data_IF_061908110580
#
_entry.id   IF_061908110580
#
_cell.length_a   1.000
_cell.length_b   1.000
_cell.length_c   1.000
_cell.angle_alpha   90.00
_cell.angle_beta   90.00
_cell.angle_gamma   90.00
#
_symmetry.space_group_name_H-M   'P 1'
#
loop_
_entity.id
_entity.type
_entity.pdbx_description
1 polymer ?
#
# COMPACT_ATOMS: atom_id res chain seq x y z
N UNK A 1 -15.85 22.79 7.44
CA UNK A 1 -14.11 21.83 7.43
C UNK A 1 -13.72 22.45 6.50
N UNK A 2 -12.24 23.22 6.80
CA UNK A 2 -11.12 23.88 5.89
C UNK A 2 -10.56 23.21 5.33
N UNK A 3 -10.48 22.79 4.05
CA UNK A 3 -10.14 21.92 2.93
C UNK A 3 -8.57 22.12 2.75
N UNK A 4 -8.61 23.38 3.21
CA UNK A 4 -6.93 23.85 2.53
C UNK A 4 -6.44 23.52 3.61
N UNK A 5 -6.40 23.58 4.91
CA UNK A 5 -6.22 22.77 6.31
C UNK A 5 -5.99 21.84 6.23
N UNK A 6 -7.04 21.17 6.11
CA UNK A 6 -6.72 20.17 6.08
C UNK A 6 -5.44 18.93 4.79
N UNK A 7 -5.59 19.72 4.02
CA UNK A 7 -3.98 19.30 2.98
C UNK A 7 -3.04 19.83 3.78
N UNK A 8 -2.99 21.15 4.29
CA UNK A 8 -1.62 21.18 5.15
C UNK A 8 -1.26 20.38 5.86
N UNK A 9 -2.31 19.92 6.77
CA UNK A 9 -1.90 18.92 8.02
C UNK A 9 -1.32 17.34 6.72
N UNK A 10 -2.40 17.10 5.67
CA UNK A 10 -1.71 16.12 5.00
C UNK A 10 -0.70 16.01 4.30
N UNK A 11 -0.15 16.79 3.70
CA UNK A 11 1.47 17.21 3.50
C UNK A 11 2.59 17.65 4.31
N UNK A 12 2.18 18.08 5.53
CA UNK A 12 2.48 17.87 6.66
C UNK A 12 3.63 19.87 6.74
N UNK A 13 3.03 20.58 5.99
CA UNK A 13 3.07 21.84 6.30
C UNK A 13 2.82 22.49 7.63
N UNK A 14 1.40 21.96 8.36
CA UNK A 14 1.09 22.13 9.41
C UNK A 14 0.71 20.89 10.43
N UNK A 15 0.62 20.84 11.56
CA UNK A 15 0.08 19.86 12.18
C UNK A 15 -0.29 20.10 13.57
N UNK A 16 -2.03 19.30 13.62
CA UNK A 16 -3.25 19.60 14.64
C UNK A 16 -2.46 19.93 15.98
N UNK A 17 -2.63 20.71 16.33
CA UNK A 17 -2.84 20.67 18.40
C UNK A 17 -3.41 19.58 18.66
N UNK A 18 -3.24 18.41 19.20
CA UNK A 18 -4.03 17.44 19.95
C UNK A 18 -3.72 17.39 21.51
N UNK A 19 -3.22 18.58 21.70
CA UNK A 19 -2.90 18.18 23.50
C UNK A 19 -3.87 19.71 24.23
N UNK A 20 -4.71 19.47 24.27
CA UNK A 20 -5.32 20.32 25.29
C UNK A 20 -6.12 19.80 26.74
N UNK A 21 -6.37 18.45 26.39
CA UNK A 21 -6.36 17.71 28.19
C UNK A 21 -4.78 17.10 28.93
N UNK A 22 -4.08 17.36 28.85
CA UNK A 22 -2.99 16.65 29.76
C UNK A 22 -2.49 15.63 29.04
N UNK A 23 -1.06 15.30 27.90
CA UNK A 23 -0.35 14.26 27.38
C UNK A 23 -1.04 12.79 27.16
N UNK A 24 -1.75 12.72 26.43
CA UNK A 24 -2.34 11.58 25.68
C UNK A 24 -1.57 10.93 24.03
N UNK A 25 -0.80 11.69 23.87
CA UNK A 25 -0.41 11.28 22.98
C UNK A 25 1.10 11.98 22.59
N UNK A 26 2.17 11.35 22.65
CA UNK A 26 3.60 11.49 22.30
C UNK A 26 3.45 12.95 21.24
N UNK A 27 4.61 13.56 21.48
CA UNK A 27 4.85 14.72 20.32
C UNK A 27 5.89 13.82 18.87
N UNK A 28 5.83 13.54 19.06
CA UNK A 28 6.99 11.92 17.88
C UNK A 28 5.41 11.75 16.73
N UNK A 29 4.17 11.27 17.62
CA UNK A 29 3.45 11.31 16.91
C UNK A 29 2.38 12.38 16.23
N UNK A 30 2.49 13.19 16.61
CA UNK A 30 1.50 14.43 16.03
C UNK A 30 1.49 14.24 14.43
N UNK A 31 2.59 14.18 13.63
CA UNK A 31 2.80 14.28 13.19
C UNK A 31 1.74 13.30 11.94
N UNK A 32 2.41 12.08 12.26
CA UNK A 32 1.32 10.83 11.53
C UNK A 32 0.51 10.71 11.90
N UNK A 33 -0.41 11.38 13.49
CA UNK A 33 -1.73 11.07 13.25
C UNK A 33 -2.17 12.53 12.68
N UNK A 34 -1.67 13.97 12.34
CA UNK A 34 -2.47 14.69 11.55
C UNK A 34 -2.75 14.09 10.53
N UNK A 35 -1.82 14.09 9.76
CA UNK A 35 -2.29 13.36 8.50
C UNK A 35 -3.02 12.24 8.22
N UNK A 36 -2.96 10.84 9.37
CA UNK A 36 -3.92 10.55 9.27
C UNK A 36 -5.77 10.86 9.44
N UNK A 37 -5.66 11.77 10.55
CA UNK A 37 -7.14 12.66 10.57
C UNK A 37 -7.17 13.31 9.47
N UNK A 38 -6.51 14.11 8.99
CA UNK A 38 -6.59 14.59 7.54
C UNK A 38 -7.30 13.70 6.28
N UNK A 39 -6.57 12.34 6.43
CA UNK A 39 -7.08 11.15 5.05
C UNK A 39 -8.70 11.20 5.48
N UNK A 40 -8.96 10.78 6.81
CA UNK A 40 -10.25 10.56 6.80
C UNK A 40 -11.56 11.72 7.12
N UNK A 41 -10.42 12.82 6.73
CA UNK A 41 -11.67 14.14 7.06
C UNK A 41 -11.97 14.27 5.39
N UNK A 42 -10.65 14.58 4.69
CA UNK A 42 -10.90 15.09 2.99
C UNK A 42 -11.65 13.81 2.46
N UNK A 43 -11.69 12.29 3.08
CA UNK A 43 -12.25 11.13 2.33
C UNK A 43 -13.92 10.96 2.24
N UNK A 44 -14.15 12.18 3.96
CA UNK A 44 -15.32 12.10 4.13
C UNK A 44 -16.55 13.43 3.50
N UNK A 45 -15.40 13.71 2.51
CA UNK A 45 -16.24 15.21 1.64
C UNK A 45 -16.84 14.25 0.52
N UNK A 46 -18.42 15.11 0.32
CA UNK A 46 -19.16 14.44 -0.89
C UNK A 46 -18.71 15.00 -2.22
N UNK A 47 -18.34 15.88 -2.38
CA UNK A 47 -17.30 16.47 -3.60
C UNK A 47 -16.01 16.98 -3.33
N UNK A 48 -15.16 15.94 -3.73
CA UNK A 48 -13.59 16.26 -2.99
C UNK A 48 -12.99 16.87 -4.82
N UNK A 49 -12.62 18.05 -4.04
CA UNK A 49 -11.68 18.49 -5.34
C UNK A 49 -10.62 18.01 -5.76
N UNK A 50 -10.10 18.46 -7.36
CA UNK A 50 -8.73 18.26 -7.52
C UNK A 50 -7.38 17.91 -6.95
N UNK A 51 -7.45 19.42 -6.09
CA UNK A 51 -6.50 19.43 -5.16
C UNK A 51 -6.35 18.43 -3.74
N UNK A 52 -7.79 17.94 -3.58
CA UNK A 52 -7.63 16.75 -2.32
C UNK A 52 -7.23 15.98 -3.01
N UNK A 53 -7.59 15.24 -4.21
CA UNK A 53 -6.86 13.74 -5.08
C UNK A 53 -5.37 14.12 -5.46
N UNK A 54 -5.23 15.45 -5.87
CA UNK A 54 -3.38 15.53 -5.80
C UNK A 54 -2.96 15.04 -4.49
N UNK A 55 -3.19 15.73 -3.54
CA UNK A 55 -2.32 15.69 -2.10
C UNK A 55 -2.72 14.29 -1.79
N UNK A 56 -4.06 13.39 -1.71
CA UNK A 56 -3.88 12.32 -1.86
C UNK A 56 -3.06 11.38 -2.35
N UNK A 57 -2.94 11.86 -3.79
CA UNK A 57 -2.10 11.05 -4.75
C UNK A 57 -0.43 10.98 -4.42
N UNK A 58 0.20 12.38 -3.83
CA UNK A 58 1.28 12.72 -3.34
C UNK A 58 1.93 11.51 -2.22
N UNK A 59 0.93 11.56 -1.69
CA UNK A 59 0.79 11.40 0.37
C UNK A 59 1.14 9.70 -0.51
N UNK A 60 0.10 8.65 -0.72
CA UNK A 60 0.12 7.71 -1.24
C UNK A 60 1.51 6.97 -2.01
N UNK A 61 2.02 7.80 -2.27
CA UNK A 61 3.29 7.43 -3.36
C UNK A 61 4.58 7.67 -2.46
N UNK A 62 4.42 9.43 -1.34
CA UNK A 62 5.76 9.63 -0.57
C UNK A 62 6.25 9.36 0.30
N UNK A 63 4.75 9.41 1.01
CA UNK A 63 4.90 9.70 2.63
C UNK A 63 5.54 8.71 3.21
N UNK A 64 6.35 8.73 4.21
CA UNK A 64 7.48 8.13 4.94
C UNK A 64 6.56 6.84 5.47
N UNK A 65 5.46 7.18 6.58
CA UNK A 65 4.35 6.17 7.13
C UNK A 65 3.81 5.15 6.26
N UNK A 66 4.29 3.70 6.45
CA UNK A 66 3.76 2.85 5.65
C UNK A 66 1.58 3.31 5.64
N UNK A 67 1.36 3.65 7.09
CA UNK A 67 -0.16 3.76 7.09
C UNK A 67 -0.74 4.41 6.64
N UNK A 68 0.06 6.00 6.58
CA UNK A 68 -0.17 6.78 6.12
C UNK A 68 -0.26 6.83 4.15
N UNK A 69 0.53 6.46 3.86
CA UNK A 69 0.39 5.71 2.05
C UNK A 69 -0.52 4.69 2.01
N UNK A 70 -0.82 3.70 2.97
CA UNK A 70 -2.20 2.79 2.97
C UNK A 70 -3.62 3.29 2.85
N UNK A 71 -3.65 4.55 4.21
CA UNK A 71 -4.67 5.15 4.05
C UNK A 71 -4.91 5.81 2.81
N UNK A 72 -4.04 6.78 2.44
CA UNK A 72 -4.57 7.37 0.81
C UNK A 72 -4.65 6.67 0.11
N UNK A 73 -4.19 5.19 -0.96
CA UNK A 73 -4.08 4.76 -1.36
C UNK A 73 -5.98 4.33 -1.12
N UNK A 74 -6.40 4.08 -0.20
CA UNK A 74 -7.74 3.29 -0.03
C UNK A 74 -8.54 4.72 0.02
N UNK A 75 -8.22 5.72 0.20
CA UNK A 75 -8.66 7.11 0.20
C UNK A 75 -9.01 7.06 -1.42
N UNK A 76 -8.51 7.68 -2.38
CA UNK A 76 -8.07 7.33 -3.55
C UNK A 76 -8.93 6.47 -4.28
N UNK A 77 -9.12 5.30 -3.74
CA UNK A 77 -10.15 4.14 -4.63
C UNK A 77 -11.95 4.76 -4.23
N UNK A 78 -11.75 4.96 -2.83
CA UNK A 78 -13.26 6.17 -2.51
C UNK A 78 -13.53 7.14 -3.56
N UNK A 79 -12.66 8.21 -3.80
CA UNK A 79 -12.96 9.05 -4.18
C UNK A 79 -13.06 9.44 -5.79
N UNK A 80 -12.07 8.93 -6.06
CA UNK A 80 -11.98 8.64 -7.77
C UNK A 80 -10.96 7.34 -8.10
N UNK A 81 -11.22 6.17 -8.45
CA UNK A 81 -11.22 5.42 -8.89
C UNK A 81 -10.30 5.28 -10.00
N UNK A 82 -10.57 5.93 -10.79
CA UNK A 82 -9.70 5.75 -12.23
C UNK A 82 -8.64 6.75 -11.84
N UNK A 83 -8.07 7.96 -10.91
CA UNK A 83 -7.09 8.12 -10.58
C UNK A 83 -6.26 7.35 -9.57
N UNK A 84 -6.64 6.83 -8.97
CA UNK A 84 -6.38 5.57 -7.82
C UNK A 84 -5.79 4.31 -8.96
N UNK A 85 -5.87 3.77 -9.72
CA UNK A 85 -5.49 2.85 -10.60
C UNK A 85 -3.97 3.49 -10.98
N UNK A 86 -3.28 4.02 -11.00
CA UNK A 86 -1.95 4.91 -11.01
C UNK A 86 -1.44 4.67 -9.99
N UNK A 87 -2.22 4.97 -8.71
CA UNK A 87 -1.09 5.17 -7.22
C UNK A 87 -1.08 3.89 -6.93
N UNK A 88 -2.19 2.45 -7.14
CA UNK A 88 -2.43 1.57 -6.83
C UNK A 88 -1.10 0.77 -7.57
N UNK A 89 -0.93 0.67 -8.53
CA UNK A 89 0.08 0.47 -9.19
C UNK A 89 1.65 0.97 -8.82
N UNK A 90 1.71 2.00 -8.60
CA UNK A 90 2.62 2.28 -7.66
C UNK A 90 2.82 1.54 -6.40
N UNK A 91 1.69 1.87 -5.94
CA UNK A 91 1.68 1.21 -4.37
C UNK A 91 2.08 -0.48 -4.18
N UNK A 92 2.03 -1.21 -5.40
CA UNK A 92 2.49 -2.42 -5.11
C UNK A 92 3.98 -2.43 -5.63
N UNK A 93 4.59 -1.31 -5.57
CA UNK A 93 6.43 -1.40 -5.76
C UNK A 93 7.12 -1.03 -3.85
N UNK A 94 5.73 -0.85 -3.10
CA UNK A 94 6.23 -0.32 -1.56
C UNK A 94 7.07 -0.84 -1.48
N UNK A 95 8.10 -0.17 -0.19
CA UNK A 95 8.94 -1.53 0.61
C UNK A 95 7.95 -1.95 1.50
N UNK A 96 6.52 -1.02 2.04
CA UNK A 96 6.22 -2.29 3.01
C UNK A 96 5.24 -3.25 2.28
N UNK A 97 5.42 -4.66 2.93
CA UNK A 97 4.47 -5.79 2.75
C UNK A 97 2.82 -5.45 2.79
N UNK A 98 2.31 -4.67 3.80
CA UNK A 98 0.72 -4.36 4.02
C UNK A 98 0.07 -2.92 2.63
N UNK A 99 1.26 -2.34 1.94
CA UNK A 99 0.93 -1.43 1.44
C UNK A 99 0.91 -1.96 -0.04
N UNK A 100 1.84 -2.99 -0.10
CA UNK A 100 1.97 -4.02 -1.72
C UNK A 100 0.43 -4.62 -1.54
N UNK A 101 0.23 -5.36 -0.53
CA UNK A 101 -0.80 -6.37 -0.17
C UNK A 101 -2.51 -5.49 -0.45
N UNK A 102 -2.24 -4.27 0.02
CA UNK A 102 -3.53 -3.36 -0.34
C UNK A 102 -3.58 -2.87 -1.59
N UNK A 103 -2.33 -2.69 -2.23
CA UNK A 103 -2.10 -1.81 -3.45
C UNK A 103 -3.21 -2.73 -4.90
N UNK A 104 -2.30 -4.21 -4.17
CA UNK A 104 -2.80 -5.12 -5.57
C UNK A 104 -4.36 -5.58 -5.08
N UNK A 105 -4.99 -5.61 -3.87
CA UNK A 105 -6.17 -5.98 -3.58
C UNK A 105 -7.16 -4.95 -4.01
N UNK A 106 -7.15 -3.66 -3.70
CA UNK A 106 -7.92 -2.41 -4.47
C UNK A 106 -7.52 -2.48 -5.96
N UNK A 107 -6.49 -2.77 -6.50
CA UNK A 107 -6.43 -2.72 -7.82
C UNK A 107 -7.37 -3.72 -8.73
N UNK A 108 -7.61 -4.74 -7.58
CA UNK A 108 -8.11 -5.89 -8.37
C UNK A 108 -9.77 -5.78 -7.76
N UNK A 109 -10.08 -5.21 -6.79
CA UNK A 109 -11.50 -4.41 -6.59
C UNK A 109 -11.97 -3.54 -7.65
N UNK A 110 -11.34 -2.58 -8.47
CA UNK A 110 -11.49 -1.84 -9.49
C UNK A 110 -11.22 -1.91 -10.58
N UNK A 111 -10.21 -2.87 -10.99
CA UNK A 111 -9.64 -3.16 -13.01
C UNK A 111 -9.17 -4.50 -12.30
N UNK A 112 -9.72 -5.11 -12.52
CA UNK A 112 -9.40 -6.82 -12.50
C UNK A 112 -8.07 -7.14 -13.29
N UNK A 113 -8.36 -6.65 -14.52
CA UNK A 113 -7.28 -6.92 -15.44
C UNK A 113 -6.28 -6.57 -15.32
N UNK A 114 -6.16 -5.12 -15.41
CA UNK A 114 -4.96 -4.68 -14.56
C UNK A 114 -4.50 -5.23 -13.30
N UNK A 115 -5.14 -5.43 -12.32
CA UNK A 115 -4.30 -6.24 -11.30
C UNK A 115 -3.88 -7.64 -11.79
N UNK A 116 -4.69 -8.56 -12.55
CA UNK A 116 -3.59 -9.62 -12.99
C UNK A 116 -2.04 -9.21 -13.77
N UNK A 117 -2.25 -8.40 -14.63
CA UNK A 117 -1.24 -7.45 -15.40
C UNK A 117 -0.38 -7.61 -14.23
N UNK A 118 -0.32 -6.79 -13.42
CA UNK A 118 0.54 -6.26 -12.10
C UNK A 118 0.60 -7.32 -11.49
N UNK A 119 -0.18 -8.70 -10.74
CA UNK A 119 -0.04 -9.95 -10.10
C UNK A 119 1.16 -10.42 -10.22
N UNK A 120 2.17 -10.53 -11.99
CA UNK A 120 3.31 -11.16 -12.84
C UNK A 120 4.06 -10.89 -11.55
N UNK A 121 4.68 -9.56 -11.37
CA UNK A 121 5.71 -9.82 -10.35
C UNK A 121 5.58 -10.02 -9.15
N UNK A 122 4.28 -9.79 -8.45
CA UNK A 122 4.25 -10.13 -7.04
C UNK A 122 3.96 -11.52 -6.71
N UNK A 123 4.28 -12.55 -7.60
CA UNK A 123 4.28 -13.70 -7.37
C UNK A 123 4.87 -14.46 -6.68
N UNK A 124 6.63 -13.70 -6.97
CA UNK A 124 7.86 -14.03 -6.26
C UNK A 124 8.31 -12.54 -4.97
N UNK A 125 7.00 -12.37 -4.79
CA UNK A 125 7.37 -11.03 -3.97
C UNK A 125 8.07 -11.85 -2.22
N UNK A 126 8.72 -11.36 -1.72
CA UNK A 126 9.42 -11.91 -0.41
C UNK A 126 8.39 -11.92 0.83
N UNK A 127 7.27 -10.99 1.17
CA UNK A 127 6.21 -11.60 1.78
C UNK A 127 5.27 -12.65 1.33
N UNK A 128 4.74 -13.51 1.83
CA UNK A 128 3.85 -14.71 2.08
C UNK A 128 2.38 -14.63 1.78
N UNK A 129 1.96 -13.37 2.03
CA UNK A 129 0.76 -12.80 1.86
C UNK A 129 0.70 -12.18 0.69
N UNK A 130 1.38 -11.56 0.57
CA UNK A 130 1.76 -10.58 -1.16
C UNK A 130 1.66 -11.86 -2.47
N UNK A 131 2.79 -12.45 -1.92
CA UNK A 131 3.00 -13.70 -3.11
C UNK A 131 1.37 -14.37 -2.88
N UNK A 132 0.92 -14.71 -2.03
CA UNK A 132 -0.34 -15.86 -1.98
C UNK A 132 -1.53 -15.24 -2.98
N UNK A 133 -1.51 -13.68 -2.68
CA UNK A 133 -2.76 -12.94 -3.44
C UNK A 133 -1.90 -13.19 -4.67
N UNK A 134 -1.33 -12.70 -4.98
CA UNK A 134 -0.48 -13.03 -6.55
C UNK A 134 -0.97 -13.94 -7.36
N UNK A 135 -0.35 -15.33 -6.71
CA UNK A 135 -0.61 -16.58 -7.35
C UNK A 135 -2.31 -17.07 -7.24
N UNK A 136 -3.27 -16.32 -6.44
CA UNK A 136 -4.37 -16.28 -6.63
C UNK A 136 -5.29 -15.68 -7.71
N UNK A 137 -4.69 -14.53 -8.05
CA UNK A 137 -5.30 -13.82 -9.06
C UNK A 137 -4.62 -14.07 -10.64
N UNK A 138 -3.31 -15.22 -10.93
CA UNK A 138 -2.65 -15.91 -11.50
C UNK A 138 -3.15 -17.13 -11.62
N UNK A 139 -4.24 -17.79 -11.07
CA UNK A 139 -4.48 -19.11 -10.71
C UNK A 139 -3.14 -20.00 -11.07
N UNK A 140 -2.84 -19.71 -10.16
CA UNK A 140 -1.31 -20.88 -9.81
C UNK A 140 -1.30 -21.53 -8.74
N UNK A 141 -1.19 -22.82 -8.59
CA UNK A 141 -1.55 -23.77 -7.84
C UNK A 141 -0.60 -23.33 -6.62
N UNK A 142 -0.95 -23.54 -4.85
CA UNK A 142 -0.15 -22.58 -4.04
C UNK A 142 0.57 -24.29 -3.91
N UNK A 143 2.33 -23.40 -4.48
CA UNK A 143 3.13 -23.91 -3.76
C UNK A 143 3.67 -23.61 -2.38
N UNK A 144 3.36 -23.97 -1.30
CA UNK A 144 4.57 -24.00 -0.26
C UNK A 144 5.55 -23.06 -1.03
N UNK A 145 6.43 -22.15 -0.94
CA UNK A 145 7.03 -21.90 -1.92
C UNK A 145 8.43 -21.90 -0.63
N UNK A 146 9.39 -23.04 -1.33
CA UNK A 146 10.66 -23.10 -0.43
C UNK A 146 11.30 -21.53 -0.13
N UNK A 147 11.63 -21.44 1.06
CA UNK A 147 12.17 -20.04 1.50
C UNK A 147 13.20 -19.20 0.30
N UNK A 148 13.25 -17.73 0.04
CA UNK A 148 13.86 -17.82 -0.78
C UNK A 148 15.86 -17.57 -0.18
N UNK A 149 16.39 -18.23 -0.33
CA UNK A 149 18.18 -18.73 -0.11
C UNK A 149 18.69 -19.96 -0.66
N UNK A 150 17.58 -20.91 -0.74
CA UNK A 150 18.51 -22.49 -0.93
C UNK A 150 18.98 -22.01 -2.30
N UNK A 151 20.32 -21.47 -2.29
CA UNK A 151 21.25 -21.47 -3.53
C UNK A 151 22.60 -22.16 -2.77
N UNK A 152 22.28 -23.82 -2.46
CA UNK A 152 23.25 -24.83 -1.71
C UNK A 152 23.59 -25.15 -3.29
N UNK A 153 24.95 -25.46 -3.72
CA UNK A 153 24.79 -26.23 -4.94
C UNK A 153 25.27 -27.27 -4.30
N UNK A 154 24.57 -28.47 -4.17
CA UNK A 154 24.73 -29.61 -3.91
C UNK A 154 23.96 -30.53 -4.17
N UNK A 155 23.60 -31.58 -5.38
CA UNK A 155 23.15 -32.91 -5.08
C UNK A 155 23.09 -33.42 -6.59
N UNK A 156 24.49 -32.71 -7.11
CA UNK A 156 24.70 -33.90 -8.64
C UNK A 156 25.45 -34.91 -7.98
N UNK A 157 24.73 -36.14 -8.04
CA UNK A 157 25.98 -37.64 -7.80
C UNK A 157 25.22 -38.29 -7.07
N UNK A 158 24.71 -39.45 -6.50
CA UNK A 158 24.61 -40.85 -7.76
C UNK A 158 23.75 -41.25 -7.82
N UNK A 159 23.61 -41.82 -9.27
CA UNK A 159 22.69 -42.17 -10.02
C UNK A 159 24.02 -43.75 -10.69
N UNK A 160 24.31 -44.42 -9.48
CA UNK A 160 25.19 -46.03 -10.38
C UNK A 160 24.13 -47.05 -9.95
N UNK A 161 23.90 -47.21 -10.67
CA UNK A 161 22.92 -48.80 -11.91
C UNK A 161 24.19 -49.75 -12.00
N UNK A 162 24.88 -50.21 -11.87
CA UNK A 162 25.36 -51.55 -12.64
C UNK A 162 25.82 -52.72 -11.56
N UNK A 163 25.18 -53.79 -11.81
CA UNK A 163 26.29 -55.21 -12.01
C UNK A 163 26.90 -55.93 -9.81
#
# INVERSE_FOLDING_TARGET
>A
MDVDREIDYLVGYQYRTLSQNGHVIPEYLIPCYSRLAAIANLVALENPTMKVIAALLRVGVLDEEEDVRREALLGLVKLNPEIAKAALVAGTYDADYQVRATAIEELHRIDPNLAIETAQRLKDDEDEMVRDYAAELLGLPYTKSRPPGDQSPGSKLKSAKAD
#
